data_IF_756728231321
#
_entry.id   IF_756728231321
#
_cell.length_a   1.000
_cell.length_b   1.000
_cell.length_c   1.000
_cell.angle_alpha   90.00
_cell.angle_beta   90.00
_cell.angle_gamma   90.00
#
_symmetry.space_group_name_H-M   'P 1'
#
loop_
_entity.id
_entity.type
_entity.pdbx_description
1 polymer ?
#
# COMPACT_ATOMS: atom_id res chain seq x y z
N UNK A 1 -6.73 -11.00 2.56
CA UNK A 1 -5.33 -9.38 2.96
C UNK A 1 -4.57 -9.44 1.50
N UNK A 2 -4.50 -8.30 1.08
CA UNK A 2 -3.08 -8.25 0.11
C UNK A 2 -1.54 -7.88 0.94
N UNK A 3 -0.56 -8.40 0.12
CA UNK A 3 0.62 -8.54 0.67
C UNK A 3 1.54 -8.05 -1.11
N UNK A 4 2.12 -7.10 -0.64
CA UNK A 4 3.11 -7.02 -1.74
C UNK A 4 4.44 -7.55 -1.00
N UNK A 5 5.18 -8.81 -1.73
CA UNK A 5 6.12 -9.93 -1.16
C UNK A 5 7.42 -8.61 -1.56
N UNK A 6 7.45 -8.06 -0.18
CA UNK A 6 8.90 -7.12 -0.52
C UNK A 6 9.94 -8.31 -0.20
N UNK A 7 11.27 -7.82 -1.07
CA UNK A 7 12.43 -8.68 -0.78
C UNK A 7 13.30 -7.95 0.88
N UNK A 8 13.99 -9.39 1.34
CA UNK A 8 15.49 -8.28 2.08
C UNK A 8 16.16 -8.07 1.05
N UNK A 9 16.86 -7.13 1.46
CA UNK A 9 17.90 -5.79 0.64
C UNK A 9 19.11 -6.62 0.93
N UNK A 10 19.30 -6.75 2.27
CA UNK A 10 20.93 -7.42 3.20
C UNK A 10 21.23 -8.66 3.10
N UNK A 11 20.83 -9.13 2.46
CA UNK A 11 21.02 -10.79 2.05
C UNK A 11 22.47 -11.31 1.40
N UNK A 12 22.81 -11.96 1.64
CA UNK A 12 24.38 -12.16 0.88
C UNK A 12 24.27 -12.82 -0.47
N UNK A 13 25.09 -12.84 -1.20
CA UNK A 13 24.95 -13.16 -2.25
C UNK A 13 24.54 -14.63 -2.69
N UNK A 14 25.19 -15.56 -2.04
CA UNK A 14 25.43 -16.86 -2.11
C UNK A 14 23.95 -17.14 -1.05
N UNK A 15 23.45 -16.51 -0.22
CA UNK A 15 22.27 -16.53 0.76
C UNK A 15 21.10 -16.33 -0.41
N UNK A 16 21.13 -15.71 -1.36
CA UNK A 16 20.52 -15.02 -2.36
C UNK A 16 20.16 -15.81 -3.14
N UNK A 17 20.76 -16.48 -4.14
CA UNK A 17 20.96 -17.53 -4.83
C UNK A 17 20.40 -18.76 -3.96
N UNK A 18 20.81 -19.22 -3.07
CA UNK A 18 19.95 -20.56 -2.28
C UNK A 18 18.52 -20.25 -2.27
N UNK A 19 18.47 -18.66 -1.67
CA UNK A 19 17.17 -18.45 -1.72
C UNK A 19 16.11 -18.19 -2.94
N UNK A 20 16.51 -18.44 -4.09
CA UNK A 20 16.13 -17.84 -5.14
C UNK A 20 15.75 -19.52 -5.62
N UNK A 21 17.00 -19.89 -5.35
CA UNK A 21 16.59 -22.11 -5.80
C UNK A 21 15.17 -22.59 -4.75
N UNK A 22 15.71 -21.98 -3.67
CA UNK A 22 14.19 -22.37 -2.97
C UNK A 22 12.93 -22.10 -3.36
N UNK A 23 12.71 -20.87 -3.54
CA UNK A 23 11.55 -20.41 -3.88
C UNK A 23 10.98 -20.75 -5.17
N UNK A 24 11.66 -22.07 -6.21
CA UNK A 24 11.28 -22.37 -7.68
C UNK A 24 10.83 -23.38 -6.84
N UNK A 25 10.64 -24.23 -5.23
CA UNK A 25 10.87 -25.39 -4.71
C UNK A 25 9.19 -25.39 -3.56
N UNK A 26 7.89 -24.64 -3.86
CA UNK A 26 7.50 -24.77 -2.50
C UNK A 26 6.81 -25.26 -1.86
N UNK A 27 6.97 -26.16 -2.66
CA UNK A 27 5.90 -28.14 -1.93
C UNK A 27 7.34 -28.45 -0.87
N UNK A 28 8.59 -27.80 -0.97
CA UNK A 28 9.47 -28.37 0.05
C UNK A 28 9.82 -27.81 0.80
N UNK A 29 9.42 -26.44 0.59
CA UNK A 29 9.59 -24.95 1.39
C UNK A 29 8.94 -25.23 2.32
N UNK A 30 7.32 -25.12 2.02
CA UNK A 30 6.28 -24.99 3.32
C UNK A 30 6.36 -26.23 4.46
N UNK A 31 6.72 -27.23 4.33
CA UNK A 31 6.57 -27.78 5.46
C UNK A 31 8.15 -27.48 6.21
N UNK A 32 9.36 -27.49 5.49
CA UNK A 32 10.41 -26.95 6.35
C UNK A 32 9.95 -25.08 7.35
N UNK A 33 9.07 -24.57 6.55
CA UNK A 33 9.29 -23.32 7.08
C UNK A 33 8.22 -23.55 8.23
N UNK A 34 7.30 -24.67 8.72
CA UNK A 34 6.53 -25.12 10.01
C UNK A 34 7.69 -25.54 10.77
N UNK A 35 8.46 -26.62 10.16
CA UNK A 35 9.40 -26.97 11.22
C UNK A 35 10.25 -26.13 12.06
N UNK A 36 10.86 -24.85 11.18
CA UNK A 36 11.35 -23.71 11.47
C UNK A 36 10.93 -22.81 12.86
N UNK A 37 8.80 -23.09 12.65
CA UNK A 37 8.39 -22.01 13.27
C UNK A 37 8.31 -22.96 14.99
N UNK A 38 8.52 -23.89 14.97
CA UNK A 38 8.44 -25.02 15.42
C UNK A 38 9.25 -25.21 17.10
N UNK A 39 10.51 -25.13 16.00
CA UNK A 39 11.69 -25.45 17.11
C UNK A 39 12.73 -23.94 17.52
N UNK A 40 13.34 -24.16 18.52
CA UNK A 40 14.37 -23.12 18.98
C UNK A 40 15.57 -22.78 18.08
N UNK A 41 15.57 -21.30 18.33
CA UNK A 41 16.85 -20.68 17.20
C UNK A 41 18.23 -21.52 17.46
N UNK A 42 18.40 -22.33 18.39
CA UNK A 42 19.35 -23.01 18.20
C UNK A 42 19.32 -24.63 17.23
N UNK A 43 17.96 -24.49 16.66
CA UNK A 43 17.77 -25.48 15.84
C UNK A 43 18.12 -25.41 14.69
N UNK A 44 17.88 -24.11 14.23
CA UNK A 44 17.88 -23.48 12.99
C UNK A 44 18.81 -24.03 11.81
N UNK A 45 20.04 -24.37 12.37
CA UNK A 45 21.41 -24.95 11.91
C UNK A 45 20.86 -26.07 11.10
N UNK A 46 19.83 -27.11 12.28
CA UNK A 46 19.69 -28.52 11.76
C UNK A 46 18.68 -28.47 10.53
N UNK A 47 17.62 -27.28 10.42
CA UNK A 47 16.76 -27.67 9.64
C UNK A 47 17.71 -27.02 8.21
N UNK A 48 18.63 -26.19 7.95
CA UNK A 48 19.43 -25.25 6.75
C UNK A 48 20.40 -26.57 6.39
N UNK A 49 20.94 -27.16 6.95
CA UNK A 49 22.00 -28.62 6.68
C UNK A 49 21.06 -29.79 6.16
N UNK A 50 19.72 -29.86 6.56
CA UNK A 50 18.87 -30.60 5.96
C UNK A 50 18.75 -30.29 4.76
N UNK A 51 17.92 -28.99 4.73
CA UNK A 51 17.68 -28.28 2.99
C UNK A 51 19.18 -27.56 2.19
N UNK A 52 20.22 -27.71 2.52
CA UNK A 52 21.59 -27.86 1.94
C UNK A 52 21.65 -29.22 1.67
N UNK A 53 21.51 -30.23 2.28
CA UNK A 53 21.40 -31.77 1.67
C UNK A 53 20.81 -31.83 0.25
N UNK A 54 19.57 -30.96 0.47
CA UNK A 54 18.31 -31.33 -0.68
C UNK A 54 18.57 -30.76 -1.95
N UNK A 55 19.25 -29.40 -1.68
CA UNK A 55 19.70 -28.70 -2.81
C UNK A 55 20.94 -29.55 -3.58
N UNK A 56 21.66 -29.80 -2.69
CA UNK A 56 23.43 -30.53 -2.89
C UNK A 56 22.61 -31.67 -3.82
N UNK A 57 21.55 -32.50 -3.85
CA UNK A 57 21.41 -33.61 -4.42
C UNK A 57 20.32 -32.92 -5.84
N UNK A 58 20.52 -31.99 -5.50
CA UNK A 58 19.65 -31.33 -7.07
C UNK A 58 20.75 -30.44 -8.11
N UNK A 59 22.22 -30.79 -7.64
CA UNK A 59 23.19 -30.27 -8.61
C UNK A 59 23.65 -28.18 -8.08
N UNK A 60 22.73 -28.29 -7.06
CA UNK A 60 23.12 -26.84 -6.23
C UNK A 60 23.80 -26.81 -4.78
N UNK A 61 25.17 -26.35 -5.08
CA UNK A 61 26.14 -26.48 -4.00
C UNK A 61 25.71 -24.72 -3.14
N UNK A 62 25.80 -24.97 -2.16
CA UNK A 62 25.62 -23.83 -0.97
C UNK A 62 26.34 -24.27 0.46
N UNK A 63 26.69 -23.01 0.88
CA UNK A 63 27.12 -23.33 2.02
C UNK A 63 26.21 -23.07 3.57
N UNK A 64 25.93 -24.17 4.16
CA UNK A 64 25.14 -24.23 5.17
C UNK A 64 24.12 -22.75 6.32
N UNK A 65 25.79 -22.16 6.12
CA UNK A 65 25.50 -20.59 7.15
C UNK A 65 25.00 -19.75 5.50
N UNK A 66 25.06 -19.64 4.54
CA UNK A 66 24.05 -19.25 3.62
C UNK A 66 22.85 -19.94 3.04
N UNK A 67 22.37 -21.00 3.28
CA UNK A 67 21.24 -21.59 3.42
C UNK A 67 20.54 -21.35 4.73
N UNK A 68 20.90 -21.41 5.96
CA UNK A 68 20.37 -20.87 7.09
C UNK A 68 19.72 -19.18 6.62
N UNK A 69 20.82 -18.05 6.37
CA UNK A 69 20.59 -16.94 6.44
C UNK A 69 19.16 -17.08 4.86
N UNK A 70 19.26 -17.99 4.00
CA UNK A 70 18.25 -18.47 3.14
C UNK A 70 16.75 -18.30 3.69
N UNK A 71 16.75 -19.13 4.67
CA UNK A 71 15.87 -19.59 4.81
C UNK A 71 15.14 -18.61 5.70
N UNK A 72 16.33 -18.02 6.44
CA UNK A 72 15.96 -16.75 7.92
C UNK A 72 14.80 -15.93 6.88
N UNK A 73 15.39 -15.46 5.74
CA UNK A 73 14.50 -14.38 5.09
C UNK A 73 13.60 -14.95 4.22
N UNK A 74 13.52 -16.01 3.88
CA UNK A 74 12.26 -16.67 3.51
C UNK A 74 10.97 -16.71 4.85
N UNK A 75 11.21 -17.29 5.79
CA UNK A 75 10.42 -17.87 6.57
C UNK A 75 9.86 -16.68 7.73
N UNK A 76 11.25 -15.95 7.97
CA UNK A 76 10.97 -14.36 9.12
C UNK A 76 11.41 -13.52 8.18
N UNK A 77 10.89 -12.92 7.03
CA UNK A 77 11.31 -11.70 6.47
C UNK A 77 11.27 -10.86 7.49
N UNK A 78 12.41 -10.09 7.54
CA UNK A 78 13.04 -9.20 8.50
C UNK A 78 13.20 -8.32 7.12
N UNK A 79 11.84 -7.33 7.33
CA UNK A 79 12.59 -6.28 5.90
C UNK A 79 13.44 -5.19 6.73
N UNK A 80 14.55 -5.53 6.46
CA UNK A 80 15.48 -4.47 7.16
C UNK A 80 15.52 -3.38 6.22
N UNK A 81 14.82 -2.17 7.06
CA UNK A 81 15.27 -1.12 6.18
C UNK A 81 16.45 -1.04 6.31
N UNK A 82 17.48 -0.14 5.73
CA UNK A 82 18.42 0.76 5.38
C UNK A 82 18.79 0.90 6.80
N UNK A 83 20.17 0.87 6.88
CA UNK A 83 20.63 1.19 8.27
C UNK A 83 20.03 3.08 8.94
N UNK A 84 19.80 3.39 7.49
CA UNK A 84 19.02 5.05 7.59
C UNK A 84 17.72 5.33 7.63
N UNK A 85 16.67 3.91 7.75
CA UNK A 85 15.59 4.32 7.91
C UNK A 85 15.04 4.81 8.79
N UNK A 86 13.73 5.70 8.79
CA UNK A 86 13.25 6.40 9.91
C UNK A 86 12.23 5.53 10.74
N UNK A 87 12.96 5.28 11.91
CA UNK A 87 12.23 5.03 13.31
C UNK A 87 11.26 5.78 13.82
N UNK A 88 10.07 5.55 13.86
CA UNK A 88 8.75 5.90 14.46
C UNK A 88 9.03 6.40 15.79
N UNK A 89 8.57 7.20 16.29
CA UNK A 89 8.78 7.50 17.79
C UNK A 89 7.46 7.25 18.71
N UNK A 90 6.76 6.53 18.22
CA UNK A 90 5.57 5.70 18.60
C UNK A 90 5.68 4.39 18.54
N UNK A 91 5.03 3.56 19.41
CA UNK A 91 4.74 1.56 18.71
C UNK A 91 3.94 2.18 17.70
N UNK A 92 3.92 1.30 16.80
CA UNK A 92 2.85 1.20 15.48
C UNK A 92 2.08 -0.27 15.55
N UNK A 93 1.14 -0.43 14.97
CA UNK A 93 0.10 -1.73 14.70
C UNK A 93 1.07 -2.64 13.84
N UNK A 94 0.23 -3.92 13.85
CA UNK A 94 1.17 -4.51 13.23
C UNK A 94 1.26 -4.26 11.65
N UNK A 95 -0.22 -3.97 11.03
CA UNK A 95 -0.52 -3.58 9.87
C UNK A 95 0.43 -2.00 9.32
N UNK A 96 0.69 -0.96 10.41
CA UNK A 96 1.37 0.11 9.99
C UNK A 96 2.98 -0.42 10.01
N UNK A 97 3.59 -1.53 10.89
CA UNK A 97 4.61 -1.88 11.02
C UNK A 97 4.65 -2.44 9.07
N UNK A 98 3.65 -3.39 8.92
CA UNK A 98 3.62 -4.03 7.68
C UNK A 98 4.14 -3.21 6.41
N UNK A 99 3.36 -1.82 6.64
CA UNK A 99 2.93 -0.91 5.38
C UNK A 99 4.44 0.15 5.52
N UNK A 100 4.80 0.40 6.67
CA UNK A 100 6.51 0.86 6.70
C UNK A 100 7.61 0.28 5.99
N UNK A 101 7.55 -1.10 6.16
CA UNK A 101 8.42 -2.20 5.34
C UNK A 101 8.16 -2.27 3.98
N UNK A 102 7.04 -1.90 3.41
CA UNK A 102 6.56 -1.68 2.06
C UNK A 102 6.87 -0.14 1.69
N UNK A 103 6.89 1.10 2.33
CA UNK A 103 7.30 2.18 2.07
C UNK A 103 8.26 2.35 1.95
N UNK A 104 9.16 1.75 2.97
CA UNK A 104 10.93 1.84 2.90
C UNK A 104 11.76 1.40 2.21
N UNK A 105 11.18 -0.25 1.27
CA UNK A 105 11.56 -0.38 -0.07
C UNK A 105 11.02 0.12 -1.02
N UNK A 106 9.95 0.32 -1.50
CA UNK A 106 9.07 1.34 -2.60
C UNK A 106 10.23 2.59 -2.93
N UNK A 107 10.65 3.08 -1.88
CA UNK A 107 11.40 4.52 -1.89
C UNK A 107 12.13 4.26 -2.66
N UNK A 108 13.12 2.77 -2.93
CA UNK A 108 14.97 2.92 -3.31
C UNK A 108 14.27 2.16 -4.77
N UNK A 109 15.92 2.92 -5.12
CA UNK A 109 15.72 1.84 -6.53
C UNK A 109 16.13 0.10 -6.08
N UNK A 110 15.38 -0.83 -7.48
CA UNK A 110 15.44 -1.87 -7.07
C UNK A 110 15.53 -2.53 -8.92
N UNK A 111 16.63 -3.15 -9.21
CA UNK A 111 16.98 -3.56 -10.37
C UNK A 111 17.52 -4.47 -10.23
N UNK A 112 17.20 -5.83 -9.98
CA UNK A 112 17.92 -6.98 -10.18
C UNK A 112 17.06 -7.90 -9.62
N UNK A 113 16.92 -8.51 -11.29
CA UNK A 113 15.99 -9.70 -12.04
C UNK A 113 16.26 -10.73 -10.94
N UNK A 114 17.48 -10.98 -10.73
CA UNK A 114 18.67 -12.16 -10.34
C UNK A 114 17.53 -12.59 -8.90
N UNK A 115 17.85 -11.27 -7.57
CA UNK A 115 17.51 -11.62 -6.94
C UNK A 115 16.41 -11.03 -6.29
N UNK A 116 15.63 -10.36 -7.18
CA UNK A 116 13.87 -9.25 -7.07
C UNK A 116 13.64 -10.17 -8.00
N UNK A 117 13.14 -11.19 -8.66
CA UNK A 117 12.40 -10.94 -9.64
C UNK A 117 11.16 -10.61 -10.22
N UNK A 118 9.99 -10.43 -8.71
CA UNK A 118 9.10 -9.98 -8.49
C UNK A 118 8.78 -8.87 -8.46
N UNK A 119 9.47 -7.69 -8.50
CA UNK A 119 9.76 -6.30 -8.24
C UNK A 119 11.01 -5.69 -8.34
N UNK A 120 10.44 -4.80 -9.49
CA UNK A 120 11.21 -3.65 -10.60
C UNK A 120 11.07 -1.89 -10.40
N UNK A 121 11.81 -1.30 -9.26
CA UNK A 121 11.48 -0.23 -9.28
C UNK A 121 12.55 0.53 -9.59
N UNK A 122 12.36 1.68 -10.12
CA UNK A 122 13.01 2.54 -11.20
C UNK A 122 12.61 4.30 -10.98
N UNK A 123 13.53 4.85 -10.18
CA UNK A 123 13.36 6.23 -10.01
C UNK A 123 12.76 7.14 -11.32
N UNK A 124 12.19 7.98 -11.11
CA UNK A 124 11.51 8.62 -12.45
C UNK A 124 12.16 10.35 -11.51
N UNK A 125 11.81 11.33 -12.42
CA UNK A 125 12.04 12.39 -11.90
C UNK A 125 10.99 12.63 -12.04
N UNK A 126 10.72 14.28 -10.77
CA UNK A 126 9.43 14.40 -10.53
C UNK A 126 9.32 15.62 -11.52
N UNK A 127 8.10 16.05 -11.99
CA UNK A 127 7.75 16.84 -12.75
C UNK A 127 7.96 18.23 -12.04
N UNK A 128 8.21 19.44 -13.36
CA UNK A 128 8.66 20.51 -12.84
C UNK A 128 7.47 21.44 -12.14
N UNK A 129 6.02 20.91 -12.34
CA UNK A 129 4.94 21.76 -12.58
C UNK A 129 4.57 20.82 -10.68
N UNK A 130 5.35 20.06 -10.41
CA UNK A 130 4.93 19.19 -8.98
C UNK A 130 5.58 19.79 -8.02
N UNK A 131 7.38 20.08 -8.44
CA UNK A 131 8.35 20.39 -7.39
C UNK A 131 7.71 21.35 -6.03
N UNK A 132 8.39 20.89 -4.73
CA UNK A 132 7.92 20.99 -3.98
C UNK A 132 6.41 20.53 -2.99
N UNK A 133 5.57 19.84 -4.07
CA UNK A 133 4.38 19.38 -3.74
C UNK A 133 4.65 17.96 -3.67
N UNK A 134 5.23 16.87 -4.42
CA UNK A 134 5.86 16.36 -4.53
C UNK A 134 7.13 15.62 -4.65
N UNK A 135 7.30 15.10 -3.58
CA UNK A 135 8.97 14.69 -3.24
C UNK A 135 9.50 13.28 -4.31
N UNK A 136 9.25 12.29 -4.64
CA UNK A 136 9.30 11.42 -5.12
C UNK A 136 8.02 10.80 -6.56
N UNK A 137 8.65 10.19 -7.70
CA UNK A 137 8.11 9.47 -8.30
C UNK A 137 8.74 8.30 -8.55
N UNK A 138 8.26 7.24 -8.55
CA UNK A 138 9.02 5.96 -8.92
C UNK A 138 8.08 4.76 -9.76
N UNK A 139 8.87 4.87 -10.89
CA UNK A 139 8.11 3.20 -11.78
C UNK A 139 8.36 2.01 -11.35
N UNK A 140 7.16 1.46 -10.68
CA UNK A 140 6.90 0.00 -10.47
C UNK A 140 6.46 -0.80 -11.96
N UNK A 141 7.50 -1.21 -12.42
CA UNK A 141 7.47 -1.77 -13.61
C UNK A 141 7.38 -3.00 -13.61
N UNK A 142 7.70 -3.56 -12.32
CA UNK A 142 7.07 -5.28 -11.99
C UNK A 142 6.80 -5.28 -10.37
N UNK A 143 5.63 -5.38 -10.16
CA UNK A 143 4.83 -6.00 -8.90
C UNK A 143 4.40 -7.34 -8.64
N UNK A 144 4.47 -8.21 -7.56
CA UNK A 144 3.65 -9.10 -7.61
C UNK A 144 2.62 -8.84 -5.81
N UNK A 145 1.73 -8.83 -6.52
CA UNK A 145 0.56 -8.77 -5.46
C UNK A 145 -0.16 -10.29 -4.74
N UNK A 146 0.51 -11.04 -3.66
CA UNK A 146 -0.18 -11.99 -3.37
C UNK A 146 -1.24 -11.44 -2.52
N UNK A 147 -2.61 -12.03 -2.91
CA UNK A 147 -4.41 -12.30 -1.96
C UNK A 147 -4.60 -13.69 -1.46
N UNK A 148 -4.61 -13.25 -0.16
CA UNK A 148 -5.12 -14.65 0.47
C UNK A 148 -6.47 -14.52 0.72
N UNK A 149 -7.65 -15.64 0.35
CA UNK A 149 -9.01 -15.43 0.84
C UNK A 149 -9.02 -15.85 2.13
N UNK A 150 -9.43 -15.60 3.55
CA UNK A 150 -9.58 -15.65 4.48
C UNK A 150 -10.84 -15.99 5.27
N UNK A 151 -11.99 -15.85 4.16
CA UNK A 151 -13.60 -16.14 4.30
C UNK A 151 -14.24 -14.69 4.07
N UNK A 152 -15.33 -14.59 5.04
CA UNK A 152 -16.11 -13.10 4.69
C UNK A 152 -16.89 -13.52 6.17
N UNK A 153 -16.89 -11.88 6.20
CA UNK A 153 -18.04 -11.49 7.05
C UNK A 153 -18.82 -10.78 6.90
N UNK A 154 -20.26 -10.98 7.84
CA UNK A 154 -21.36 -10.10 7.29
C UNK A 154 -21.58 -8.90 8.40
N UNK A 155 -22.21 -7.93 7.84
CA UNK A 155 -22.52 -6.79 8.72
C UNK A 155 -21.33 -6.27 9.34
N UNK A 156 -20.50 -6.97 9.63
CA UNK A 156 -19.07 -5.66 10.34
C UNK A 156 -17.94 -6.80 9.86
N UNK A 157 -17.27 -6.00 9.39
CA UNK A 157 -15.71 -6.34 9.00
C UNK A 157 -14.94 -6.94 10.81
N UNK A 158 -14.54 -8.09 11.11
CA UNK A 158 -14.13 -8.89 12.15
C UNK A 158 -12.82 -8.38 12.03
N UNK A 159 -11.94 -7.63 12.74
CA UNK A 159 -10.62 -7.47 13.00
C UNK A 159 -9.85 -8.81 13.09
N UNK A 160 -9.30 -9.16 12.18
CA UNK A 160 -8.17 -10.45 12.32
C UNK A 160 -6.66 -9.79 12.55
N UNK A 161 -5.97 -10.26 13.45
CA UNK A 161 -4.75 -10.28 13.62
C UNK A 161 -3.83 -10.96 12.67
N UNK A 162 -3.10 -10.18 11.65
CA UNK A 162 -2.29 -10.64 10.57
C UNK A 162 -1.35 -12.48 10.95
N UNK A 163 -1.72 -12.64 12.17
CA UNK A 163 -0.31 -13.75 12.56
C UNK A 163 -1.13 -15.00 13.01
N UNK A 164 -1.67 -15.32 12.83
CA UNK A 164 -3.11 -16.19 12.84
C UNK A 164 -3.90 -16.31 11.45
N UNK A 165 -4.25 -17.80 11.27
CA UNK A 165 -5.71 -17.86 10.08
C UNK A 165 -7.12 -17.90 11.63
N UNK A 166 -7.80 -16.75 11.26
CA UNK A 166 -9.05 -16.52 12.21
C UNK A 166 -9.78 -17.69 12.40
N UNK A 167 -10.20 -18.13 12.97
CA UNK A 167 -10.89 -19.07 13.78
C UNK A 167 -12.34 -19.13 12.69
N UNK A 168 -12.69 -18.23 12.37
CA UNK A 168 -13.79 -17.83 11.38
C UNK A 168 -13.50 -18.17 10.16
N UNK A 169 -12.20 -18.14 9.60
CA UNK A 169 -11.77 -18.88 7.99
C UNK A 169 -11.80 -20.10 8.46
N UNK A 170 -10.89 -20.78 9.43
CA UNK A 170 -11.12 -22.45 9.42
C UNK A 170 -12.20 -22.84 9.08
N UNK A 171 -13.35 -21.84 10.22
CA UNK A 171 -14.63 -22.56 10.06
C UNK A 171 -15.32 -22.68 8.86
N UNK A 172 -15.23 -21.65 8.30
CA UNK A 172 -15.49 -21.24 6.64
C UNK A 172 -14.80 -22.09 5.71
N UNK A 173 -13.49 -22.44 5.75
CA UNK A 173 -12.85 -22.74 4.21
C UNK A 173 -13.09 -23.95 4.81
N UNK A 174 -12.47 -24.86 5.73
CA UNK A 174 -12.69 -26.31 5.72
C UNK A 174 -13.68 -27.54 6.51
N UNK A 175 -14.53 -28.28 5.78
CA UNK A 175 -15.54 -28.82 6.16
C UNK A 175 -14.91 -29.47 7.38
N UNK A 176 -13.97 -29.69 7.99
CA UNK A 176 -13.52 -30.45 8.54
C UNK A 176 -12.00 -30.13 9.21
N UNK A 177 -11.62 -28.80 10.14
CA UNK A 177 -10.67 -28.05 10.18
C UNK A 177 -9.58 -29.61 10.87
N UNK A 178 -8.71 -28.92 10.06
CA UNK A 178 -7.63 -30.11 10.49
C UNK A 178 -6.62 -29.56 12.03
N UNK A 179 -6.54 -30.95 12.98
CA UNK A 179 -6.09 -30.28 14.06
C UNK A 179 -4.43 -29.46 13.66
N UNK A 180 -3.47 -30.60 12.94
CA UNK A 180 -2.44 -30.14 12.32
C UNK A 180 -2.41 -28.71 11.91
N UNK A 181 -1.40 -27.57 12.51
CA UNK A 181 -0.91 -26.12 11.79
C UNK A 181 -0.83 -26.18 10.31
N UNK A 182 0.24 -27.68 9.87
CA UNK A 182 0.63 -27.80 8.56
C UNK A 182 -0.04 -28.39 7.68
N UNK A 183 -1.75 -28.60 7.58
CA UNK A 183 -2.60 -28.63 6.83
C UNK A 183 -3.89 -27.34 6.88
N UNK A 184 -3.55 -26.57 7.00
CA UNK A 184 -4.07 -25.43 7.28
C UNK A 184 -3.53 -24.48 6.84
N UNK A 185 -4.44 -24.56 5.06
CA UNK A 185 -4.16 -23.70 3.73
C UNK A 185 -4.68 -22.18 4.11
N UNK A 186 -4.31 -21.25 2.97
CA UNK A 186 -5.89 -20.61 2.41
C UNK A 186 -5.32 -20.31 1.11
N UNK A 187 -6.48 -20.12 0.06
CA UNK A 187 -6.27 -20.33 -1.45
C UNK A 187 -5.84 -18.71 -1.82
N UNK A 188 -4.93 -18.46 -2.50
CA UNK A 188 -4.17 -17.69 -2.51
C UNK A 188 -3.87 -17.57 -4.50
N UNK A 189 -4.20 -16.08 -4.60
CA UNK A 189 -3.58 -15.62 -5.99
C UNK A 189 -2.75 -15.06 -5.89
N UNK A 190 -1.41 -15.31 -6.95
CA UNK A 190 -0.32 -14.21 -7.25
C UNK A 190 -1.07 -13.83 -8.56
N UNK A 191 -0.30 -11.89 -8.37
CA UNK A 191 -0.72 -11.21 -9.70
C UNK A 191 0.17 -10.39 -10.16
N UNK A 192 0.55 -10.06 -10.89
CA UNK A 192 1.68 -9.58 -11.50
C UNK A 192 1.44 -8.57 -11.86
N UNK A 193 1.66 -7.26 -12.07
CA UNK A 193 1.52 -5.62 -13.00
C UNK A 193 2.24 -4.76 -12.90
N UNK A 194 2.30 -3.66 -12.89
CA UNK A 194 3.07 -2.34 -12.98
C UNK A 194 2.73 -1.29 -12.39
N UNK A 195 3.03 -0.46 -11.98
CA UNK A 195 2.71 0.60 -11.26
C UNK A 195 3.41 1.87 -11.30
N UNK A 196 2.68 3.06 -10.50
CA UNK A 196 3.65 4.32 -10.27
C UNK A 196 3.65 4.89 -8.82
N UNK A 197 4.50 5.03 -7.81
CA UNK A 197 4.78 5.11 -6.53
C UNK A 197 4.88 6.60 -6.33
N UNK A 198 4.21 7.28 -5.61
CA UNK A 198 3.75 8.53 -5.68
C UNK A 198 4.10 9.53 -3.84
N UNK A 199 5.53 10.47 -3.59
CA UNK A 199 5.26 10.92 -2.12
C UNK A 199 4.92 12.17 -2.17
N UNK A 200 4.19 12.66 -1.29
CA UNK A 200 3.63 14.02 -1.14
C UNK A 200 5.18 14.81 -0.30
N UNK A 201 5.33 15.82 -0.31
CA UNK A 201 6.26 16.75 0.47
C UNK A 201 5.52 16.62 2.09
N UNK A 202 6.52 15.84 3.36
CA UNK A 202 6.11 15.80 4.26
C UNK A 202 6.03 17.96 5.05
N UNK A 203 7.26 18.35 4.74
CA UNK A 203 7.58 19.94 4.99
C UNK A 203 6.01 20.79 4.66
N UNK A 204 5.80 20.66 2.78
CA UNK A 204 4.83 21.16 2.45
C UNK A 204 3.09 20.91 3.34
N UNK A 205 3.28 19.65 3.55
CA UNK A 205 2.45 18.70 4.20
C UNK A 205 1.81 19.46 5.58
N UNK A 206 3.06 19.62 6.09
CA UNK A 206 3.30 20.17 7.86
C UNK A 206 2.87 21.76 7.99
N UNK A 207 3.05 22.56 6.48
CA UNK A 207 2.72 23.71 6.29
C UNK A 207 1.66 23.70 6.08
N UNK A 208 0.59 23.61 5.19
CA UNK A 208 -0.52 23.21 4.50
C UNK A 208 -1.13 22.85 6.00
N UNK A 209 -1.36 22.08 7.03
CA UNK A 209 -1.85 21.75 8.05
C UNK A 209 -1.99 23.08 9.32
N UNK A 210 -0.93 23.92 8.98
CA UNK A 210 -0.84 24.48 10.21
C UNK A 210 -1.32 25.68 9.74
N UNK A 211 -1.02 26.22 8.17
CA UNK A 211 -1.67 27.38 7.98
C UNK A 211 -3.11 27.33 7.43
N UNK A 212 -3.66 26.07 7.77
CA UNK A 212 -5.46 25.64 7.48
C UNK A 212 -6.21 25.06 8.76
N UNK A 213 -4.99 25.34 10.01
CA UNK A 213 -5.65 24.67 11.42
C UNK A 213 -7.19 25.06 11.62
N UNK A 214 -7.35 25.99 11.73
CA UNK A 214 -9.00 26.64 11.53
C UNK A 214 -9.81 25.52 10.86
N UNK A 215 -9.54 25.68 9.39
CA UNK A 215 -10.46 25.20 8.30
C UNK A 215 -10.88 23.86 8.69
N UNK A 216 -9.06 22.69 8.95
CA UNK A 216 -9.59 21.61 9.65
C UNK A 216 -10.33 21.09 10.42
N UNK A 217 -9.79 22.56 11.77
CA UNK A 217 -10.50 21.91 13.06
C UNK A 217 -12.11 22.22 12.75
N UNK A 218 -12.65 22.71 11.75
CA UNK A 218 -14.24 23.10 11.49
C UNK A 218 -14.78 21.93 10.91
N UNK A 219 -13.86 21.72 9.77
CA UNK A 219 -14.22 20.31 9.04
C UNK A 219 -14.13 19.11 9.43
N UNK A 220 -13.14 19.01 10.51
CA UNK A 220 -12.73 17.55 11.40
C UNK A 220 -12.92 17.65 12.80
N UNK A 221 -14.42 17.77 12.81
CA UNK A 221 -14.37 17.34 14.21
C UNK A 221 -13.51 16.21 15.03
N UNK A 222 -14.38 16.11 16.88
CA UNK A 222 -13.19 15.32 17.47
C UNK A 222 -13.98 14.24 17.44
N UNK A 223 -15.62 13.46 17.34
CA UNK A 223 -16.47 13.02 16.82
C UNK A 223 -15.90 11.98 15.19
N UNK A 224 -15.83 13.17 14.26
CA UNK A 224 -15.28 12.93 13.02
C UNK A 224 -13.97 11.74 13.03
N UNK A 225 -13.40 12.28 14.13
CA UNK A 225 -11.94 11.56 14.30
C UNK A 225 -11.81 10.52 14.72
N UNK A 226 -12.89 10.46 15.74
CA UNK A 226 -12.75 8.94 16.42
C UNK A 226 -13.51 8.12 15.58
N UNK A 227 -14.22 7.95 14.90
CA UNK A 227 -15.35 6.98 13.68
C UNK A 227 -13.81 6.41 12.81
N UNK A 228 -13.25 7.69 12.58
CA UNK A 228 -12.34 7.60 11.42
C UNK A 228 -10.72 6.47 12.07
N UNK A 229 -10.35 6.82 13.31
CA UNK A 229 -9.87 5.97 14.05
C UNK A 229 -10.30 4.30 14.27
N UNK A 230 -11.83 4.33 14.11
CA UNK A 230 -12.10 2.93 14.20
C UNK A 230 -12.38 2.01 13.05
N UNK A 231 -11.81 2.44 12.03
CA UNK A 231 -11.76 1.85 10.89
C UNK A 231 -10.14 1.18 10.89
N UNK A 232 -10.22 0.20 10.75
CA UNK A 232 -8.92 -1.09 10.96
C UNK A 232 -7.92 -0.47 9.80
N UNK A 233 -8.42 -0.61 8.25
CA UNK A 233 -7.91 -0.29 6.76
C UNK A 233 -7.07 1.38 7.55
N UNK A 234 -7.78 2.26 8.32
CA UNK A 234 -7.62 3.77 8.24
C UNK A 234 -5.93 3.68 8.58
N UNK A 235 -5.30 2.54 9.52
CA UNK A 235 -4.16 2.66 10.45
C UNK A 235 -3.92 3.89 10.89
N UNK A 236 -4.58 4.29 11.95
CA UNK A 236 -5.12 5.02 13.31
C UNK A 236 -3.44 5.09 14.14
N UNK A 237 -3.05 6.19 14.39
CA UNK A 237 -1.88 5.55 15.24
C UNK A 237 -2.79 4.86 16.56
N UNK A 238 -1.72 3.93 17.86
CA UNK A 238 -2.45 3.48 18.84
C UNK A 238 -2.66 5.21 19.96
N UNK A 239 -4.15 4.49 19.80
CA UNK A 239 -4.77 5.41 20.83
C UNK A 239 -6.20 6.62 19.76
N UNK A 240 -6.82 7.38 19.95
CA UNK A 240 -7.61 7.93 19.01
C UNK A 240 -6.56 8.98 18.22
N UNK A 241 -6.69 8.33 16.67
CA UNK A 241 -6.07 9.83 15.63
C UNK A 241 -5.94 11.16 16.38
N UNK A 242 -4.90 11.82 15.63
CA UNK A 242 -4.90 13.28 16.02
C UNK A 242 -5.97 13.43 13.97
N UNK A 243 -5.29 14.83 14.36
CA UNK A 243 -6.01 16.12 13.21
C UNK A 243 -5.17 15.78 12.10
N UNK A 244 -3.90 16.12 12.54
CA UNK A 244 -2.45 16.30 11.21
C UNK A 244 -2.86 14.54 10.68
N UNK A 245 -3.09 13.18 11.75
CA UNK A 245 -3.28 12.02 10.97
C UNK A 245 -4.26 12.07 9.94
N UNK A 246 -5.83 12.63 10.70
CA UNK A 246 -7.17 12.48 9.92
C UNK A 246 -6.65 12.97 8.69
N UNK A 247 -6.19 14.42 8.73
CA UNK A 247 -6.16 15.39 7.47
C UNK A 247 -5.45 14.55 6.60
N UNK A 248 -4.01 14.15 6.86
CA UNK A 248 -2.98 13.21 5.78
C UNK A 248 -3.69 12.00 5.11
N UNK A 249 -4.87 11.74 5.99
CA UNK A 249 -5.00 10.27 5.53
C UNK A 249 -6.59 10.62 4.53
N UNK A 250 -6.80 11.39 4.98
CA UNK A 250 -8.21 12.20 3.89
C UNK A 250 -7.31 12.50 2.52
N UNK A 251 -6.36 13.18 2.50
CA UNK A 251 -5.57 14.10 1.41
C UNK A 251 -5.21 12.81 0.69
N UNK A 252 -4.09 11.77 1.09
CA UNK A 252 -3.28 10.85 0.59
C UNK A 252 -4.42 9.66 -0.02
N UNK A 253 -5.47 9.09 0.44
CA UNK A 253 -6.36 8.89 0.10
C UNK A 253 -7.61 9.08 -0.98
N UNK A 254 -8.02 10.61 -0.94
CA UNK A 254 -8.68 11.02 -1.97
C UNK A 254 -7.89 11.56 -2.99
N UNK A 255 -6.59 11.61 -2.74
CA UNK A 255 -5.63 11.94 -4.04
C UNK A 255 -5.40 10.98 -4.92
N UNK A 256 -5.55 9.31 -4.61
CA UNK A 256 -5.48 8.29 -4.94
C UNK A 256 -6.12 7.74 -6.25
N UNK A 257 -7.71 7.79 -5.24
CA UNK A 257 -8.86 8.31 -6.06
C UNK A 257 -9.44 8.97 -6.90
N UNK A 258 -9.00 9.98 -6.62
CA UNK A 258 -8.83 11.35 -8.00
C UNK A 258 -7.99 10.73 -9.30
N UNK A 259 -6.71 10.37 -8.97
CA UNK A 259 -5.49 9.82 -9.58
C UNK A 259 -6.14 8.75 -10.82
N UNK A 260 -6.62 7.81 -9.68
CA UNK A 260 -6.95 6.44 -10.70
C UNK A 260 -7.83 6.47 -11.62
N UNK A 261 -9.20 7.23 -10.82
CA UNK A 261 -9.82 8.01 -11.78
C UNK A 261 -9.63 8.86 -13.21
N UNK A 262 -8.63 9.67 -12.57
CA UNK A 262 -7.64 10.43 -14.34
C UNK A 262 -6.84 8.88 -15.37
N UNK A 263 -6.43 8.46 -14.30
CA UNK A 263 -5.18 7.47 -15.24
C UNK A 263 -5.94 6.39 -16.10
N UNK A 264 -6.93 5.72 -15.42
CA UNK A 264 -7.83 4.79 -16.17
C UNK A 264 -8.52 5.48 -17.83
N UNK A 265 -8.38 6.57 -17.54
CA UNK A 265 -9.13 7.76 -18.96
C UNK A 265 -7.74 7.25 -19.56
N UNK A 266 -6.27 7.74 -19.34
CA UNK A 266 -5.04 7.50 -20.35
C UNK A 266 -4.53 6.37 -20.43
N UNK A 267 -4.38 5.18 -19.51
CA UNK A 267 -4.20 3.78 -20.11
C UNK A 267 -4.85 2.52 -20.81
N UNK A 268 -6.47 2.95 -20.61
CA UNK A 268 -7.51 2.08 -21.33
C UNK A 268 -7.68 0.49 -20.41
N UNK A 269 -6.68 0.91 -18.97
CA UNK A 269 -7.42 -0.15 -18.58
C UNK A 269 -9.04 0.58 -17.36
N UNK A 270 -9.76 -0.91 -17.01
CA UNK A 270 -10.83 -0.60 -16.49
C UNK A 270 -10.32 0.09 -14.80
N UNK A 271 -11.36 0.88 -14.43
CA UNK A 271 -11.46 1.40 -13.12
C UNK A 271 -11.49 0.32 -12.08
N UNK A 272 -11.68 -0.98 -12.39
CA UNK A 272 -11.68 -2.04 -11.48
C UNK A 272 -10.55 -2.94 -11.65
N UNK A 273 -9.92 -2.37 -12.44
CA UNK A 273 -8.53 -3.08 -13.27
C UNK A 273 -6.84 -2.22 -12.02
N UNK A 274 -7.56 -1.10 -11.45
CA UNK A 274 -6.62 -0.67 -10.78
C UNK A 274 -6.63 -0.33 -9.40
N UNK A 275 -5.81 -0.39 -8.49
CA UNK A 275 -5.50 -0.79 -7.11
C UNK A 275 -4.86 0.34 -6.59
N UNK A 276 -4.84 0.99 -5.51
CA UNK A 276 -4.04 1.36 -4.42
C UNK A 276 -3.48 1.13 -3.04
N UNK A 277 -2.47 1.57 -2.62
CA UNK A 277 -1.62 1.50 -1.49
C UNK A 277 -1.56 2.61 -1.05
N UNK A 278 -1.78 2.38 0.04
CA UNK A 278 -1.49 3.35 0.92
C UNK A 278 -0.59 3.72 1.83
N UNK A 279 0.35 4.42 2.16
CA UNK A 279 1.62 4.82 3.14
C UNK A 279 1.31 6.45 3.82
N UNK A 280 0.67 5.98 4.82
CA UNK A 280 0.23 7.18 5.98
C UNK A 280 0.69 6.73 7.28
N UNK A 281 1.37 7.72 7.41
CA UNK A 281 1.66 8.00 9.42
C UNK A 281 2.44 9.43 10.07
N UNK A 282 1.31 9.71 10.64
CA UNK A 282 1.68 11.20 11.09
C UNK A 282 2.36 11.07 12.38
N UNK A 283 3.64 10.15 12.28
CA UNK A 283 4.61 9.73 13.40
C UNK A 283 5.83 10.95 13.01
N UNK A 284 6.42 12.37 13.70
CA UNK A 284 6.63 13.00 13.73
C UNK A 284 8.39 12.71 13.63
N UNK A 285 8.87 11.26 13.56
CA UNK A 285 10.34 10.92 13.41
C UNK A 285 10.11 10.06 12.60
N UNK A 286 9.27 9.41 11.75
CA UNK A 286 8.91 8.53 10.44
C UNK A 286 7.82 8.64 10.00
N UNK A 287 7.46 10.14 9.35
CA UNK A 287 5.74 9.95 8.57
C UNK A 287 6.24 9.44 7.27
N UNK A 288 5.14 9.09 6.96
CA UNK A 288 4.43 8.85 6.00
C UNK A 288 3.66 9.60 5.02
N UNK A 289 3.38 9.86 3.90
CA UNK A 289 3.13 10.28 2.92
C UNK A 289 2.71 9.65 1.10
N UNK A 290 2.36 8.74 1.16
CA UNK A 290 2.65 7.78 -0.38
C UNK A 290 1.85 7.48 -0.79
N UNK A 291 1.46 7.00 -2.05
CA UNK A 291 1.00 5.96 -2.95
C UNK A 291 1.20 5.24 -3.46
N UNK A 292 0.97 4.18 -3.62
CA UNK A 292 1.19 3.45 -5.13
C UNK A 292 0.05 3.00 -5.50
N UNK A 293 0.06 3.19 -6.76
CA UNK A 293 -1.16 2.94 -8.10
C UNK A 293 -0.71 2.01 -8.45
N UNK A 294 -1.34 0.75 -8.88
CA UNK A 294 -0.99 -0.39 -9.20
C UNK A 294 -1.79 -1.46 -9.83
N UNK A 295 -1.56 -2.28 -11.01
CA UNK A 295 -2.54 -2.90 -11.64
C UNK A 295 -2.89 -4.12 -10.96
N UNK A 296 -4.16 -4.56 -10.80
CA UNK A 296 -4.84 -5.54 -9.98
C UNK A 296 -5.14 -6.81 -10.94
N UNK A 297 -4.77 -7.18 -12.24
CA UNK A 297 -5.27 -7.86 -13.19
C UNK A 297 -4.47 -8.09 -14.90
N UNK A 298 -3.27 -8.12 -14.38
CA UNK A 298 -2.37 -8.72 -14.76
C UNK A 298 -2.36 -10.23 -14.53
N UNK A 299 -1.91 -10.95 -15.99
CA UNK A 299 -1.47 -12.24 -15.97
C UNK A 299 -0.33 -12.36 -16.20
N UNK A 300 0.19 -13.71 -15.80
CA UNK A 300 1.44 -14.15 -16.28
C UNK A 300 2.23 -13.56 -17.47
N UNK A 301 1.59 -13.02 -18.71
CA UNK A 301 1.70 -12.68 -19.26
C UNK A 301 2.61 -11.38 -19.57
N UNK A 302 1.76 -10.05 -18.60
CA UNK A 302 2.72 -9.18 -17.80
C UNK A 302 2.14 -8.19 -18.77
N UNK A 303 1.90 -6.92 -18.20
CA UNK A 303 1.54 -5.42 -18.80
C UNK A 303 2.16 -4.73 -19.77
N UNK A 304 1.36 -4.62 -20.90
CA UNK A 304 2.18 -3.60 -21.88
C UNK A 304 2.85 -2.46 -21.19
N UNK A 305 3.33 -2.54 -20.46
CA UNK A 305 3.61 -1.14 -20.13
C UNK A 305 2.40 0.47 -20.08
N UNK A 306 1.37 -0.43 -20.15
CA UNK A 306 0.24 1.08 -20.14
C UNK A 306 0.14 1.77 -18.85
N UNK A 307 0.46 1.62 -18.06
CA UNK A 307 0.67 2.66 -16.98
C UNK A 307 1.49 3.12 -16.33
N UNK A 308 2.51 2.06 -16.07
CA UNK A 308 3.83 2.29 -15.97
C UNK A 308 4.74 3.91 -16.50
N UNK A 309 3.91 4.06 -17.53
CA UNK A 309 4.44 4.94 -18.61
C UNK A 309 4.16 6.01 -18.60
N UNK A 310 2.94 6.06 -17.38
CA UNK A 310 2.12 7.65 -17.76
C UNK A 310 2.88 8.54 -16.24
N UNK A 311 3.53 7.41 -15.14
CA UNK A 311 4.67 7.87 -14.45
C UNK A 311 5.32 9.10 -14.87
N UNK A 312 5.99 8.96 -16.57
CA UNK A 312 7.05 8.98 -16.67
C UNK A 312 6.96 11.14 -16.79
N UNK A 313 8.15 11.89 -16.25
CA UNK A 313 7.92 13.19 -15.96
C UNK A 313 7.28 13.90 -17.28
N UNK A 314 7.03 13.55 -18.37
CA UNK A 314 6.29 14.62 -19.70
C UNK A 314 5.24 13.99 -19.80
N UNK A 315 4.53 13.49 -18.95
CA UNK A 315 3.32 12.82 -18.69
C UNK A 315 2.34 12.90 -17.78
N UNK A 316 3.54 12.45 -16.49
CA UNK A 316 2.67 12.42 -15.18
C UNK A 316 2.31 14.23 -14.59
N UNK A 317 2.75 15.23 -14.37
CA UNK A 317 2.43 16.16 -14.31
C UNK A 317 1.16 17.17 -15.08
N UNK A 318 0.97 16.94 -16.27
CA UNK A 318 -0.08 16.74 -17.05
C UNK A 318 -1.20 16.32 -16.48
N UNK A 319 -1.16 14.73 -16.43
CA UNK A 319 -2.47 13.91 -15.87
C UNK A 319 -2.66 14.65 -14.60
N UNK A 320 -1.80 14.88 -13.77
CA UNK A 320 -2.07 15.04 -12.14
C UNK A 320 -2.96 16.42 -12.04
N UNK A 321 -2.37 17.34 -13.54
CA UNK A 321 -3.07 18.82 -13.40
C UNK A 321 -4.77 18.35 -13.87
N UNK A 322 -4.44 17.67 -14.49
CA UNK A 322 -6.08 17.10 -14.99
C UNK A 322 -7.15 16.59 -14.41
N UNK A 323 -6.14 15.86 -13.63
CA UNK A 323 -6.79 14.74 -12.48
C UNK A 323 -7.93 15.86 -11.00
N UNK A 324 -7.13 16.86 -11.15
CA UNK A 324 -6.76 17.79 -9.56
C UNK A 324 -8.70 19.04 -10.02
N UNK A 325 -7.74 19.66 -11.56
CA UNK A 325 -9.13 19.92 -12.37
C UNK A 325 -10.08 19.38 -12.15
N UNK A 326 -10.21 18.48 -12.55
CA UNK A 326 -11.51 17.78 -12.87
C UNK A 326 -12.05 17.78 -11.26
N UNK A 327 -11.46 16.64 -10.14
CA UNK A 327 -11.75 17.00 -8.74
C UNK A 327 -12.23 18.42 -8.25
N UNK A 328 -11.95 19.39 -9.17
CA UNK A 328 -13.05 20.85 -8.26
C UNK A 328 -14.09 20.95 -9.08
N UNK A 329 -14.81 19.73 -9.72
CA UNK A 329 -16.37 19.73 -9.67
C UNK A 329 -16.90 18.34 -9.41
N UNK A 330 -18.19 18.69 -9.09
CA UNK A 330 -18.83 17.38 -8.96
C UNK A 330 -20.47 18.13 -9.38
N UNK A 331 -21.47 17.23 -10.14
CA UNK A 331 -22.27 17.30 -10.73
C UNK A 331 -23.28 17.01 -9.14
N UNK A 332 -22.78 16.96 -8.43
CA UNK A 332 -23.60 16.31 -6.78
C UNK A 332 -23.66 18.28 -5.99
N UNK A 333 -23.07 19.02 -6.00
CA UNK A 333 -22.56 20.13 -5.71
C UNK A 333 -23.53 21.00 -5.83
N UNK A 334 -23.96 21.67 -4.41
CA UNK A 334 -23.41 21.77 -3.41
C UNK A 334 -23.77 20.28 -2.38
N UNK A 335 -24.81 19.22 -2.52
CA UNK A 335 -25.10 18.18 -1.71
C UNK A 335 -23.84 17.44 -1.38
N UNK A 336 -23.08 17.42 -2.30
CA UNK A 336 -21.76 16.93 -2.43
C UNK A 336 -20.37 17.34 -1.54
N UNK A 337 -20.40 18.56 -2.00
CA UNK A 337 -19.56 19.53 -0.98
C UNK A 337 -19.58 20.11 0.47
N UNK A 338 -21.37 20.60 0.92
CA UNK A 338 -21.29 20.73 2.11
C UNK A 338 -21.42 19.51 2.92
N UNK A 339 -21.30 18.19 2.59
CA UNK A 339 -21.53 17.29 2.95
C UNK A 339 -20.08 17.25 4.47
N UNK A 340 -20.54 17.57 5.69
CA UNK A 340 -19.64 17.09 6.65
C UNK A 340 -20.04 15.79 7.19
N UNK A 341 -20.21 14.68 6.71
CA UNK A 341 -19.89 13.63 7.51
C UNK A 341 -21.79 12.41 7.18
N UNK A 342 -22.20 12.63 6.34
CA UNK A 342 -23.43 12.24 6.40
C UNK A 342 -23.55 11.41 5.00
N UNK A 343 -22.98 10.62 4.28
CA UNK A 343 -23.19 9.21 3.29
C UNK A 343 -22.49 8.17 3.68
N UNK A 344 -23.09 7.09 3.74
CA UNK A 344 -22.25 5.78 4.09
C UNK A 344 -22.30 4.83 5.41
N UNK A 345 -21.67 3.89 5.38
CA UNK A 345 -22.11 3.45 6.17
C UNK A 345 -21.47 3.41 7.85
N UNK A 346 -20.31 4.01 7.88
CA UNK A 346 -19.54 4.57 8.93
C UNK A 346 -20.00 6.43 9.32
N UNK A 347 -20.32 6.84 8.09
CA UNK A 347 -20.38 8.52 8.36
C UNK A 347 -18.97 9.24 8.02
N UNK A 348 -17.83 8.24 7.61
CA UNK A 348 -16.41 9.13 7.54
C UNK A 348 -16.28 9.92 6.13
N UNK A 349 -16.91 9.76 5.04
CA UNK A 349 -17.11 10.67 4.10
C UNK A 349 -17.62 11.60 4.21
N UNK A 350 -16.51 12.81 3.74
CA UNK A 350 -17.50 14.34 3.49
C UNK A 350 -17.58 14.44 2.12
N UNK A 351 -16.71 15.35 1.75
CA UNK A 351 -16.82 15.88 -0.17
C UNK A 351 -16.27 14.83 -0.42
N UNK A 352 -18.06 13.18 -1.06
CA UNK A 352 -17.44 11.77 -1.64
C UNK A 352 -18.59 11.36 -2.06
N UNK A 353 -18.50 11.42 -3.30
CA UNK A 353 -19.57 10.46 -3.88
C UNK A 353 -19.30 10.29 -5.05
N UNK A 354 -20.37 9.14 -5.60
CA UNK A 354 -19.65 8.57 -7.29
C UNK A 354 -19.66 9.10 -8.21
N UNK A 355 -19.95 10.55 -8.25
CA UNK A 355 -19.75 11.30 -9.67
C UNK A 355 -18.22 12.29 -9.63
N UNK A 356 -17.97 11.83 -8.05
CA UNK A 356 -16.31 12.53 -8.23
C UNK A 356 -15.19 11.47 -7.85
N UNK A 357 -15.26 10.55 -6.57
CA UNK A 357 -14.11 10.25 -5.98
C UNK A 357 -14.30 8.72 -5.70
N UNK A 358 -15.68 8.41 -5.43
CA UNK A 358 -15.92 6.90 -5.19
C UNK A 358 -15.43 5.94 -6.39
N UNK A 359 -14.70 5.00 -6.32
CA UNK A 359 -14.26 3.86 -6.84
C UNK A 359 -14.86 2.98 -7.04
N UNK A 360 -14.36 1.19 -8.00
CA UNK A 360 -14.87 -0.02 -7.30
C UNK A 360 -14.33 -0.35 -5.79
N UNK A 361 -15.18 -0.98 -5.20
CA UNK A 361 -14.58 -1.37 -4.13
C UNK A 361 -13.26 -2.52 -3.95
N UNK A 362 -13.25 -2.88 -5.00
CA UNK A 362 -12.49 -3.90 -4.92
C UNK A 362 -10.84 -2.77 -5.69
N UNK A 363 -11.04 -1.73 -5.95
CA UNK A 363 -9.64 -0.68 -5.94
C UNK A 363 -9.57 -0.56 -5.03
N UNK A 364 -10.29 0.01 -3.76
CA UNK A 364 -9.90 1.13 -2.67
C UNK A 364 -9.21 0.13 -1.64
N UNK A 365 -8.37 0.03 -0.94
CA UNK A 365 -7.75 -0.62 -0.21
C UNK A 365 -8.98 -0.89 1.21
N UNK A 366 -9.55 0.66 1.88
CA UNK A 366 -10.33 0.93 2.28
C UNK A 366 -11.98 0.82 2.49
N UNK A 367 -11.92 0.73 0.78
CA UNK A 367 -13.53 -0.06 0.74
C UNK A 367 -14.54 1.65 0.74
N UNK A 368 -13.78 2.72 0.28
CA UNK A 368 -14.22 3.58 -0.34
C UNK A 368 -14.47 4.37 1.07
N UNK A 369 -13.90 4.53 2.39
CA UNK A 369 -14.21 4.73 3.50
C UNK A 369 -13.08 6.33 3.79
N UNK A 370 -13.40 7.13 4.21
CA UNK A 370 -12.55 8.19 4.14
C UNK A 370 -12.03 9.14 3.47
N UNK A 371 -13.07 9.47 2.75
CA UNK A 371 -12.36 10.31 1.59
C UNK A 371 -13.24 11.87 1.83
N UNK A 372 -12.26 12.41 1.06
CA UNK A 372 -12.48 13.92 1.03
C UNK A 372 -11.87 14.94 -0.14
N UNK A 373 -12.76 14.56 -0.89
CA UNK A 373 -12.03 15.80 -2.30
C UNK A 373 -11.71 17.33 -1.92
N UNK A 374 -12.31 17.72 -0.99
CA UNK A 374 -11.56 19.00 -0.19
C UNK A 374 -10.62 19.22 0.15
N UNK A 375 -10.05 18.45 0.41
CA UNK A 375 -8.49 18.20 1.04
C UNK A 375 -7.60 18.40 -0.25
N UNK A 376 -8.19 18.30 -1.24
CA UNK A 376 -7.31 18.30 -2.22
C UNK A 376 -7.79 20.00 -2.84
N UNK A 377 -8.52 20.51 -2.98
CA UNK A 377 -9.13 21.03 -4.29
C UNK A 377 -9.95 22.62 -3.39
N UNK A 378 -10.46 22.91 -1.78
CA UNK A 378 -11.30 23.18 -1.18
C UNK A 378 -12.57 22.95 -1.22
N UNK A 379 -13.44 23.72 -0.82
CA UNK A 379 -15.09 23.73 -2.06
C UNK A 379 -15.20 24.16 -2.90
N UNK A 380 -16.65 24.34 -3.47
CA UNK A 380 -16.64 25.19 -4.34
C UNK A 380 -16.60 26.81 -4.28
N UNK A 381 -17.06 26.79 -3.03
CA UNK A 381 -17.25 28.72 -2.16
C UNK A 381 -15.58 29.14 -2.04
N UNK A 382 -15.26 28.07 -1.62
CA UNK A 382 -13.30 28.56 -1.28
C UNK A 382 -12.61 27.29 -1.54
N UNK A 383 -11.43 27.56 -2.05
CA UNK A 383 -10.72 26.48 -3.04
C UNK A 383 -9.28 27.09 -1.68
N UNK A 384 -9.01 28.13 -1.44
CA UNK A 384 -7.76 28.26 -0.79
C UNK A 384 -7.35 27.33 0.31
N UNK A 385 -8.26 26.39 0.98
CA UNK A 385 -7.70 25.52 1.81
C UNK A 385 -7.19 24.17 1.33
N UNK A 386 -7.03 24.19 -0.03
CA UNK A 386 -6.56 22.82 -0.65
C UNK A 386 -5.61 22.60 -0.90
N UNK A 387 -4.82 21.20 -0.72
CA UNK A 387 -3.64 21.12 -0.91
C UNK A 387 -3.39 21.70 -2.24
N UNK A 388 -3.91 21.14 -3.26
CA UNK A 388 -3.48 21.41 -4.52
C UNK A 388 -4.04 21.82 -5.25
N UNK A 389 -4.83 23.21 -5.05
CA UNK A 389 -5.96 24.03 -5.43
C UNK A 389 -5.01 25.18 -6.10
N UNK A 390 -3.43 25.34 -6.24
CA UNK A 390 -2.75 25.83 -6.91
C UNK A 390 -2.58 24.99 -8.39
N UNK A 391 -3.38 23.67 -8.31
CA UNK A 391 -3.28 23.35 -9.85
C UNK A 391 -4.61 23.34 -10.32
N UNK A 392 -5.28 23.92 -9.91
CA UNK A 392 -6.62 23.63 -10.66
C UNK A 392 -6.66 24.61 -11.84
N UNK A 393 -6.75 24.14 -13.17
CA UNK A 393 -7.02 25.14 -14.00
C UNK A 393 -8.11 25.71 -14.26
N UNK A 394 -8.61 27.20 -13.84
CA UNK A 394 -8.60 27.97 -14.38
C UNK A 394 -9.53 28.04 -15.88
N UNK A 395 -10.38 27.48 -16.42
CA UNK A 395 -11.10 27.73 -17.12
C UNK A 395 -11.32 29.26 -17.95
N UNK A 396 -10.31 29.83 -17.62
CA UNK A 396 -10.90 31.34 -18.60
C UNK A 396 -11.44 31.25 -19.94
N UNK A 397 -12.89 31.10 -19.51
CA UNK A 397 -13.76 31.18 -20.99
C UNK A 397 -13.64 32.24 -22.00
N UNK A 398 -12.81 32.72 -22.59
CA UNK A 398 -12.23 33.98 -23.34
C UNK A 398 -13.34 33.65 -24.38
#
# INVERSE_FOLDING_TARGET
MAAILLPEMNIDDEAARARAELAKEPAYCVPKRMEWKLVSESEHSRIAEDVQRYLARRGNEFDATAVEEALRSLFEPRFNADDGAAVPAAPESELQTFRRQEFNVIRQKIDDPDRMPDLRVIPSEVPDDLYGIVTRVNLVERLCETRAFFGFSRLEPQTVPPSEMPDAAIRQLFRYPPVDIADRWLPAVAVFGEGIYLELSEDRLREWQQKNHSWLADRLSDDFILRLSELPQAMAPEGVGSREWASRFLLVHSLAHVLINQLVFECGYSTASLRERLYISADPAAPMAGILIYTSAGDSEGTMGGLVRLGQPERFGAIVRRAISRASWCSADPVCSENLGGQGSRQVNLAACHSCVLLPETSCETINQGLDRAMLVGTPEDRSPGYLSELVETYMVD
#
